data_IF_521957856699
#
_entry.id   IF_521957856699
#
_cell.length_a   1.000
_cell.length_b   1.000
_cell.length_c   1.000
_cell.angle_alpha   90.00
_cell.angle_beta   90.00
_cell.angle_gamma   90.00
#
_symmetry.space_group_name_H-M   'P 1'
#
loop_
_entity.id
_entity.type
_entity.pdbx_description
1 polymer ?
#
# COMPACT_ATOMS: atom_id res chain seq x y z
N UNK A 1 -8.67 -5.11 17.22
CA UNK A 1 -8.81 -5.46 15.86
C UNK A 1 -9.62 -6.64 15.10
N UNK A 2 -10.83 -7.01 14.44
CA UNK A 2 -11.42 -8.05 14.64
C UNK A 2 -10.87 -9.11 13.12
N UNK A 3 -11.26 -10.33 12.87
CA UNK A 3 -10.59 -11.31 11.93
C UNK A 3 -11.08 -10.57 11.17
N UNK A 4 -12.35 -10.30 10.54
CA UNK A 4 -12.62 -9.80 9.17
C UNK A 4 -11.82 -8.50 9.24
N UNK A 5 -11.53 -6.97 10.25
CA UNK A 5 -10.64 -6.04 9.65
C UNK A 5 -8.96 -6.34 9.07
N UNK A 6 -8.66 -7.65 10.04
CA UNK A 6 -7.33 -7.82 9.78
C UNK A 6 -7.21 -8.30 8.45
N UNK A 7 -8.03 -9.42 7.95
CA UNK A 7 -7.97 -9.42 6.64
C UNK A 7 -8.17 -8.86 5.57
N UNK A 8 -8.96 -7.22 5.71
CA UNK A 8 -9.39 -6.98 4.58
C UNK A 8 -8.13 -5.96 4.45
N UNK A 9 -7.29 -5.66 6.11
CA UNK A 9 -6.20 -5.24 6.09
C UNK A 9 -5.35 -5.59 5.06
N UNK A 10 -4.56 -6.93 5.40
CA UNK A 10 -3.78 -7.92 4.29
C UNK A 10 -3.94 -7.49 2.94
N UNK A 11 -5.48 -7.56 2.84
CA UNK A 11 -6.23 -7.67 1.39
C UNK A 11 -5.34 -6.37 0.56
N UNK A 12 -5.74 -5.11 1.51
CA UNK A 12 -5.12 -3.87 1.40
C UNK A 12 -3.69 -3.97 0.74
N UNK A 13 -3.06 -4.23 1.42
CA UNK A 13 -1.81 -4.20 1.41
C UNK A 13 -1.19 -5.06 0.18
N UNK A 14 -1.98 -5.80 -0.54
CA UNK A 14 -1.62 -7.08 -1.21
C UNK A 14 -1.77 -6.24 -2.28
N UNK A 15 -3.01 -5.21 -2.33
CA UNK A 15 -3.88 -4.75 -3.56
C UNK A 15 -2.78 -3.52 -4.10
N UNK A 16 -2.04 -2.51 -2.64
CA UNK A 16 -1.44 -1.67 -2.91
C UNK A 16 0.01 -2.10 -3.68
N UNK A 17 0.71 -3.39 -3.00
CA UNK A 17 1.74 -3.96 -3.45
C UNK A 17 1.86 -3.76 -4.99
N UNK A 18 0.51 -4.95 -5.60
CA UNK A 18 0.50 -4.86 -6.82
C UNK A 18 -0.01 -4.02 -7.91
N UNK A 19 -0.89 -3.10 -7.35
CA UNK A 19 -1.14 -1.57 -7.80
C UNK A 19 -0.06 -1.28 -8.17
N UNK A 20 1.13 -1.14 -7.38
CA UNK A 20 2.25 0.10 -7.31
C UNK A 20 3.52 -0.88 -8.56
N UNK A 21 3.94 -1.68 -7.91
CA UNK A 21 4.25 -2.47 -8.72
C UNK A 21 4.25 -2.79 -10.67
N UNK A 22 2.78 -2.96 -10.83
CA UNK A 22 2.41 -2.74 -12.17
C UNK A 22 2.49 -1.62 -13.03
N UNK A 23 2.29 -0.55 -11.92
CA UNK A 23 2.06 1.09 -12.41
C UNK A 23 3.97 0.98 -12.73
N UNK A 24 4.64 1.02 -12.09
CA UNK A 24 6.26 1.28 -12.30
C UNK A 24 7.07 -0.01 -12.93
N UNK A 25 6.58 -0.77 -13.15
CA UNK A 25 7.28 -1.97 -13.60
C UNK A 25 7.72 -2.53 -12.70
N UNK A 26 7.75 -2.77 -11.19
CA UNK A 26 8.35 -2.99 -10.07
C UNK A 26 8.41 -5.04 -10.13
N UNK A 27 9.26 -5.31 -10.07
CA UNK A 27 9.62 -6.92 -9.29
C UNK A 27 9.38 -6.94 -7.99
N UNK A 28 9.04 -7.89 -7.21
CA UNK A 28 8.92 -7.90 -5.62
C UNK A 28 9.52 -7.13 -4.79
N UNK A 29 11.17 -7.78 -5.46
CA UNK A 29 12.14 -7.44 -4.30
C UNK A 29 12.05 -5.76 -4.50
N UNK A 30 12.39 -5.00 -5.35
CA UNK A 30 12.29 -3.70 -5.54
C UNK A 30 11.47 -2.92 -5.30
N UNK A 31 9.93 -3.61 -4.90
CA UNK A 31 8.69 -2.82 -3.80
C UNK A 31 9.37 -3.04 -2.61
N UNK A 32 10.08 -4.18 -2.36
CA UNK A 32 10.40 -4.51 -0.60
C UNK A 32 11.13 -3.85 -0.45
N UNK A 33 12.26 -3.30 -1.14
CA UNK A 33 13.19 -2.05 -0.78
C UNK A 33 12.55 -1.38 -0.80
N UNK A 34 11.39 -0.72 -1.25
CA UNK A 34 11.05 1.37 -1.23
C UNK A 34 10.20 0.81 -0.07
N UNK A 35 9.03 -0.55 0.54
CA UNK A 35 8.51 -0.81 1.67
C UNK A 35 9.26 -0.63 2.95
N UNK A 36 10.95 -1.19 2.97
CA UNK A 36 11.73 -1.26 3.81
C UNK A 36 12.30 0.59 4.00
N UNK A 37 12.33 0.72 2.89
CA UNK A 37 12.75 2.35 3.10
C UNK A 37 11.39 3.15 3.90
N UNK A 38 10.43 3.28 3.56
CA UNK A 38 9.36 3.97 4.00
C UNK A 38 7.99 3.63 4.38
N UNK A 39 8.31 2.71 5.01
CA UNK A 39 7.17 1.95 5.46
C UNK A 39 5.70 1.96 4.70
N UNK A 40 5.79 1.38 3.46
CA UNK A 40 4.39 1.59 2.75
C UNK A 40 3.27 0.67 3.49
N UNK A 41 3.75 -0.47 3.94
CA UNK A 41 2.83 -1.49 4.12
C UNK A 41 2.13 -1.12 5.47
N UNK A 42 3.58 -0.63 6.30
CA UNK A 42 2.78 -0.21 7.57
C UNK A 42 1.88 1.22 7.49
N UNK A 43 1.83 2.16 6.42
CA UNK A 43 0.91 3.20 6.60
C UNK A 43 -0.25 2.42 6.29
N UNK A 44 -0.76 1.22 5.45
CA UNK A 44 -1.69 0.79 5.05
C UNK A 44 -2.16 0.13 6.53
N UNK A 45 -1.26 -0.59 6.93
CA UNK A 45 -1.81 -0.94 8.26
C UNK A 45 -2.46 -0.02 9.33
N UNK A 46 -2.30 0.87 9.30
CA UNK A 46 -2.32 2.21 10.26
C UNK A 46 -3.99 2.69 9.63
N UNK A 47 -3.84 2.90 8.51
CA UNK A 47 -4.93 3.48 7.60
C UNK A 47 -6.28 2.53 6.50
N UNK A 48 -6.46 1.58 7.32
CA UNK A 48 -7.19 0.55 6.52
C UNK A 48 -8.51 0.80 5.87
N UNK A 49 -9.17 1.85 6.72
CA UNK A 49 -10.44 2.20 6.24
C UNK A 49 -10.31 3.72 4.83
N UNK A 50 -9.15 4.59 5.07
CA UNK A 50 -9.05 4.97 4.04
C UNK A 50 -8.69 3.96 2.56
N UNK A 51 -7.78 3.47 2.43
CA UNK A 51 -7.81 2.60 1.32
C UNK A 51 -8.72 1.54 0.74
N UNK A 52 -9.51 1.02 1.80
CA UNK A 52 -10.63 0.22 1.23
C UNK A 52 -11.74 1.45 0.30
N UNK A 53 -11.55 2.60 0.56
CA UNK A 53 -12.35 3.82 -0.44
C UNK A 53 -11.60 3.58 -1.27
N UNK A 54 -10.37 3.89 -2.16
CA UNK A 54 -9.46 4.03 -2.60
C UNK A 54 -9.81 3.43 -4.27
N UNK A 55 -9.60 3.54 -5.43
CA UNK A 55 -9.81 2.87 -6.60
C UNK A 55 -8.03 2.49 -6.79
N UNK A 56 -7.52 1.89 -7.69
CA UNK A 56 -6.60 1.06 -8.13
C UNK A 56 -5.35 3.08 -8.06
N UNK A 57 -5.37 3.38 -9.00
CA UNK A 57 -4.93 4.66 -9.12
C UNK A 57 -4.79 5.63 -7.76
N UNK A 58 -6.02 5.83 -7.17
CA UNK A 58 -5.54 6.57 -5.87
C UNK A 58 -5.01 5.94 -5.11
N UNK A 59 -5.20 4.68 -4.74
CA UNK A 59 -4.25 4.40 -3.75
C UNK A 59 -2.85 4.22 -4.36
N UNK A 60 -2.32 4.29 -5.37
CA UNK A 60 -1.15 4.99 -5.60
C UNK A 60 -0.59 6.37 -5.58
N UNK A 61 -1.44 7.17 -6.16
CA UNK A 61 -0.99 8.82 -5.95
C UNK A 61 -0.79 8.52 -4.26
N UNK A 62 -2.03 8.63 -3.62
CA UNK A 62 -1.73 8.77 -1.96
C UNK A 62 -0.76 7.89 -1.18
N UNK A 63 0.44 6.92 -2.04
CA UNK A 63 1.19 6.19 -1.59
C UNK A 63 2.57 7.35 -2.08
N UNK A 64 2.40 7.79 -3.30
CA UNK A 64 3.52 9.00 -3.61
C UNK A 64 2.87 10.02 -2.77
N UNK A 65 1.95 10.31 -2.88
CA UNK A 65 2.13 11.67 -1.49
C UNK A 65 2.30 11.46 -0.09
N UNK A 66 1.98 9.91 0.15
CA UNK A 66 3.04 9.74 1.45
C UNK A 66 4.49 9.17 1.06
N UNK A 67 5.04 8.99 0.23
CA UNK A 67 6.52 8.76 0.24
C UNK A 67 7.39 10.35 -0.17
N UNK A 68 6.77 10.89 -0.76
CA UNK A 68 7.26 12.32 -1.06
C UNK A 68 6.69 13.26 0.12
N UNK A 69 6.42 12.74 1.40
CA UNK A 69 6.51 13.68 2.56
C UNK A 69 7.81 13.31 3.62
N UNK A 70 8.63 12.29 3.38
CA UNK A 70 10.03 12.12 3.50
C UNK A 70 11.00 12.40 3.17
#
# INVERSE_FOLDING_TARGET
MSEKRLNNTIFLMYLVTENYRKRYGLSIEEFLKLDEEYGILNYVAECPDVFDCLTENEMIEEIEEYVSKD
#
